data_IF_521769897711
#
_entry.id   IF_521769897711
#
_cell.length_a   1.000
_cell.length_b   1.000
_cell.length_c   1.000
_cell.angle_alpha   90.00
_cell.angle_beta   90.00
_cell.angle_gamma   90.00
#
_symmetry.space_group_name_H-M   'P 1'
#
loop_
_entity.id
_entity.type
_entity.pdbx_description
1 polymer ?
#
# COMPACT_ATOMS: atom_id res chain seq x y z
N UNK A 1 -66.89 -37.73 -66.30
CA UNK A 1 -65.96 -38.61 -65.19
C UNK A 1 -65.01 -37.49 -64.84
N UNK A 2 -64.82 -36.69 -64.35
CA UNK A 2 -64.03 -36.11 -64.33
C UNK A 2 -62.60 -36.53 -63.55
N UNK A 3 -61.21 -36.51 -63.85
CA UNK A 3 -60.18 -37.56 -62.69
C UNK A 3 -60.02 -36.28 -61.98
N UNK A 4 -59.64 -36.90 -60.44
CA UNK A 4 -59.23 -35.69 -59.31
C UNK A 4 -57.62 -35.98 -59.80
N UNK A 5 -57.17 -34.41 -59.34
CA UNK A 5 -55.78 -33.93 -59.44
C UNK A 5 -55.24 -33.95 -58.20
N UNK A 6 -54.44 -34.55 -57.42
CA UNK A 6 -53.88 -34.38 -56.25
C UNK A 6 -52.87 -33.29 -55.80
N UNK A 7 -53.30 -32.21 -55.73
CA UNK A 7 -52.98 -30.54 -55.30
C UNK A 7 -51.06 -31.24 -54.62
N UNK A 8 -50.26 -30.51 -55.07
CA UNK A 8 -49.07 -30.15 -54.24
C UNK A 8 -48.68 -29.60 -53.31
N UNK A 9 -48.57 -29.90 -51.95
CA UNK A 9 -48.37 -29.22 -50.89
C UNK A 9 -47.32 -28.28 -50.77
N UNK A 10 -47.50 -27.14 -50.79
CA UNK A 10 -46.72 -25.87 -50.45
C UNK A 10 -46.42 -25.51 -49.12
N UNK A 11 -44.81 -26.22 -48.91
CA UNK A 11 -44.53 -25.74 -47.53
C UNK A 11 -44.10 -24.35 -47.38
N UNK A 12 -45.09 -23.63 -46.34
CA UNK A 12 -44.69 -22.72 -45.90
C UNK A 12 -43.87 -22.37 -45.11
N UNK A 13 -42.96 -21.09 -45.22
CA UNK A 13 -41.67 -20.75 -43.82
C UNK A 13 -41.69 -21.49 -42.72
N UNK A 14 -40.68 -22.09 -42.13
CA UNK A 14 -40.81 -22.59 -40.79
C UNK A 14 -40.31 -21.55 -40.22
N UNK A 15 -41.27 -20.94 -39.20
CA UNK A 15 -41.08 -19.59 -37.97
C UNK A 15 -40.15 -20.52 -36.93
N UNK A 16 -38.89 -21.02 -36.99
CA UNK A 16 -38.14 -21.47 -36.16
C UNK A 16 -37.79 -19.94 -35.37
N UNK A 17 -38.22 -19.80 -34.38
CA UNK A 17 -37.62 -18.96 -33.50
C UNK A 17 -36.11 -19.23 -33.48
N UNK A 18 -35.45 -17.99 -33.66
CA UNK A 18 -34.01 -18.96 -34.38
C UNK A 18 -33.56 -18.49 -33.14
N UNK A 19 -33.02 -19.77 -32.41
CA UNK A 19 -32.00 -20.40 -30.93
C UNK A 19 -30.91 -19.56 -31.22
N UNK A 20 -30.18 -19.65 -32.82
CA UNK A 20 -28.97 -19.00 -33.59
C UNK A 20 -29.08 -17.18 -32.93
N UNK A 21 -30.34 -16.82 -33.14
CA UNK A 21 -30.20 -15.22 -32.41
C UNK A 21 -30.47 -15.00 -30.91
N UNK A 22 -30.60 -15.98 -30.33
CA UNK A 22 -30.50 -15.33 -29.07
C UNK A 22 -29.24 -16.30 -28.58
N UNK A 23 -28.35 -17.20 -29.05
CA UNK A 23 -26.59 -17.67 -28.85
C UNK A 23 -25.77 -16.42 -29.34
N UNK A 24 -26.30 -15.95 -30.13
CA UNK A 24 -25.34 -14.52 -31.02
C UNK A 24 -25.86 -13.47 -29.87
N UNK A 25 -26.82 -13.16 -29.34
CA UNK A 25 -27.49 -12.35 -28.11
C UNK A 25 -26.35 -12.82 -26.99
N UNK A 26 -26.58 -13.88 -26.34
CA UNK A 26 -25.16 -14.48 -25.79
C UNK A 26 -24.41 -13.96 -24.96
N UNK A 27 -23.76 -14.79 -26.89
CA UNK A 27 -22.63 -14.50 -26.99
C UNK A 27 -21.80 -12.91 -26.64
N UNK A 28 -22.70 -11.94 -27.61
CA UNK A 28 -22.77 -10.46 -27.83
C UNK A 28 -22.12 -9.75 -26.48
N UNK A 29 -23.34 -10.72 -25.30
CA UNK A 29 -23.43 -9.71 -23.74
C UNK A 29 -22.29 -10.21 -22.92
N UNK A 30 -21.52 -11.36 -23.02
CA UNK A 30 -20.93 -12.07 -22.54
C UNK A 30 -19.52 -11.38 -22.86
N UNK A 31 -19.53 -11.32 -24.32
CA UNK A 31 -18.50 -10.15 -24.89
C UNK A 31 -18.20 -9.03 -24.37
N UNK A 32 -19.89 -8.29 -24.37
CA UNK A 32 -19.14 -6.76 -23.63
C UNK A 32 -19.05 -6.94 -22.05
N UNK A 33 -19.67 -8.61 -21.18
CA UNK A 33 -19.50 -8.07 -20.01
C UNK A 33 -17.97 -8.58 -19.31
N UNK A 34 -17.50 -9.44 -20.73
CA UNK A 34 -15.98 -9.77 -20.11
C UNK A 34 -15.20 -8.50 -20.78
N UNK A 35 -14.94 -7.73 -22.13
CA UNK A 35 -14.90 -6.62 -21.94
C UNK A 35 -14.62 -5.58 -21.04
N UNK A 36 -15.93 -5.25 -20.48
CA UNK A 36 -16.12 -4.45 -19.41
C UNK A 36 -15.34 -4.75 -18.08
N UNK A 37 -15.00 -5.82 -18.09
CA UNK A 37 -14.65 -6.53 -16.77
C UNK A 37 -12.91 -6.30 -17.49
N UNK A 38 -12.60 -7.05 -18.47
CA UNK A 38 -10.92 -6.92 -18.41
C UNK A 38 -10.96 -5.07 -18.71
N UNK A 39 -11.29 -4.78 -19.51
CA UNK A 39 -10.97 -2.83 -19.68
C UNK A 39 -11.18 -2.08 -18.00
N UNK A 40 -11.47 -3.15 -17.11
CA UNK A 40 -11.52 -2.15 -15.88
C UNK A 40 -10.64 -2.81 -14.96
N UNK A 41 -10.21 -4.06 -14.94
CA UNK A 41 -8.79 -4.66 -14.46
C UNK A 41 -7.73 -3.87 -14.93
N UNK A 42 -7.61 -3.34 -16.56
CA UNK A 42 -6.67 -2.95 -17.03
C UNK A 42 -6.17 -0.96 -17.07
N UNK A 43 -7.59 -0.46 -17.07
CA UNK A 43 -7.50 1.15 -16.85
C UNK A 43 -7.15 1.11 -15.15
N UNK A 44 -7.13 0.03 -14.07
CA UNK A 44 -6.21 0.25 -13.09
C UNK A 44 -4.73 0.45 -13.50
N UNK A 45 -4.18 -0.21 -14.62
CA UNK A 45 -2.84 0.36 -14.51
C UNK A 45 -2.83 1.09 -15.98
N UNK A 46 -3.41 1.74 -15.83
CA UNK A 46 -3.48 2.75 -16.52
C UNK A 46 -3.94 4.42 -16.24
N UNK A 47 -3.08 4.57 -14.79
CA UNK A 47 -3.49 5.94 -14.02
C UNK A 47 -2.73 6.84 -14.71
N UNK A 48 -3.88 7.67 -15.27
CA UNK A 48 -3.78 8.95 -16.25
C UNK A 48 -2.37 9.83 -15.47
N UNK A 49 -1.56 10.23 -16.18
CA UNK A 49 -0.01 11.26 -15.96
C UNK A 49 -1.13 12.17 -15.52
N UNK A 50 -1.29 12.68 -14.53
CA UNK A 50 -2.00 14.31 -14.13
C UNK A 50 -3.36 14.20 -12.97
N UNK A 51 -3.77 12.86 -12.47
CA UNK A 51 -3.68 12.60 -11.28
C UNK A 51 -3.24 13.61 -10.13
N UNK A 52 -3.90 14.47 -9.33
CA UNK A 52 -3.52 15.21 -8.73
C UNK A 52 -3.90 14.60 -7.84
N UNK A 53 -2.79 13.34 -6.89
CA UNK A 53 -2.54 12.68 -5.52
C UNK A 53 -2.92 14.17 -4.41
N UNK A 54 -3.52 13.76 -3.45
CA UNK A 54 -3.58 14.38 -2.62
C UNK A 54 -2.31 14.87 -2.08
N UNK A 55 -1.74 16.11 -1.89
CA UNK A 55 -1.03 16.10 -1.15
C UNK A 55 -0.45 15.29 0.26
N UNK A 56 0.89 15.04 0.54
CA UNK A 56 1.90 14.26 1.42
C UNK A 56 1.57 15.16 2.19
N UNK A 57 0.43 15.36 3.78
CA UNK A 57 1.09 15.78 4.37
C UNK A 57 1.92 15.60 5.73
N UNK A 58 2.11 14.36 5.92
CA UNK A 58 3.45 14.10 6.78
C UNK A 58 4.87 14.78 6.87
N UNK A 59 5.19 15.46 7.63
CA UNK A 59 6.00 16.39 7.85
C UNK A 59 7.46 15.33 7.80
N UNK A 60 7.52 14.71 6.64
CA UNK A 60 8.79 13.81 7.20
C UNK A 60 10.16 14.66 7.28
N UNK A 61 11.26 13.90 7.67
CA UNK A 61 12.22 14.12 8.30
C UNK A 61 13.74 13.69 7.60
N UNK A 62 14.83 14.11 6.76
CA UNK A 62 16.23 13.97 6.30
C UNK A 62 16.38 13.14 7.63
N UNK A 63 16.84 11.56 7.01
CA UNK A 63 17.82 10.94 8.04
C UNK A 63 18.71 11.36 8.51
N UNK A 64 19.48 12.11 8.13
CA UNK A 64 20.76 12.35 9.22
C UNK A 64 20.13 13.13 10.26
N UNK A 65 19.02 14.34 10.15
CA UNK A 65 18.60 14.87 11.51
C UNK A 65 17.52 13.98 12.63
N UNK A 66 17.02 12.98 11.91
CA UNK A 66 15.92 12.78 12.60
C UNK A 66 15.64 11.51 14.00
N UNK A 67 17.10 11.20 14.23
CA UNK A 67 17.36 10.56 15.64
C UNK A 67 17.97 11.91 16.51
N UNK A 68 18.65 13.12 16.17
CA UNK A 68 18.52 14.50 17.29
C UNK A 68 17.04 14.73 17.46
N UNK A 69 16.30 15.27 16.58
CA UNK A 69 14.95 15.30 17.10
C UNK A 69 14.10 14.63 17.71
N UNK A 70 14.45 13.41 17.21
CA UNK A 70 13.49 12.51 18.43
C UNK A 70 14.08 12.48 19.49
N UNK A 71 15.71 12.65 19.98
CA UNK A 71 16.28 12.88 21.28
C UNK A 71 15.89 14.13 22.46
N UNK A 72 15.73 14.91 21.31
CA UNK A 72 15.35 16.57 21.81
C UNK A 72 13.55 16.67 22.11
N UNK A 73 12.98 16.01 21.57
CA UNK A 73 11.24 15.82 21.30
C UNK A 73 10.78 14.85 22.13
N UNK A 74 11.52 14.35 22.69
CA UNK A 74 10.84 12.86 23.37
C UNK A 74 10.28 12.28 22.40
N UNK A 75 10.06 12.46 21.05
CA UNK A 75 9.21 11.27 19.99
C UNK A 75 10.29 10.32 19.66
N UNK A 76 8.91 9.15 19.87
CA UNK A 76 9.63 8.08 18.68
C UNK A 76 10.06 8.28 17.55
N UNK A 77 11.21 7.60 16.45
CA UNK A 77 10.98 7.75 14.69
C UNK A 77 9.82 6.47 14.08
N UNK A 78 9.58 7.13 13.17
CA UNK A 78 9.10 5.99 12.55
C UNK A 78 9.28 6.40 10.91
N UNK A 79 9.64 5.27 10.73
CA UNK A 79 10.41 5.10 9.34
C UNK A 79 9.36 4.29 8.61
N UNK A 80 9.27 4.93 7.19
CA UNK A 80 8.59 4.65 6.30
C UNK A 80 9.12 4.20 4.97
N UNK A 81 9.67 2.58 5.34
CA UNK A 81 10.12 1.56 3.84
C UNK A 81 9.33 1.49 3.07
N UNK A 82 9.74 2.13 1.91
CA UNK A 82 8.93 2.35 0.36
C UNK A 82 9.43 2.72 -0.65
N UNK A 83 9.01 2.26 -1.93
CA UNK A 83 9.35 2.41 -3.36
C UNK A 83 8.23 3.37 -3.72
N UNK A 84 8.79 4.33 -4.75
CA UNK A 84 7.68 5.05 -5.91
C UNK A 84 7.33 3.73 -7.13
N UNK A 85 7.39 2.46 -7.49
CA UNK A 85 6.74 1.53 -8.04
C UNK A 85 5.79 0.86 -7.32
N UNK A 86 5.67 0.76 -5.99
CA UNK A 86 5.24 -0.49 -5.25
C UNK A 86 3.77 0.15 -5.01
N UNK A 87 2.81 -0.44 -6.28
CA UNK A 87 1.28 -0.26 -5.91
C UNK A 87 0.22 0.05 -4.44
N UNK A 88 0.80 -1.41 -3.16
CA UNK A 88 0.43 -0.92 -1.84
C UNK A 88 0.78 0.20 -0.97
N UNK A 89 2.00 0.56 -1.30
CA UNK A 89 2.96 2.02 -0.30
C UNK A 89 1.91 3.36 -0.73
N UNK A 90 1.77 3.39 -2.68
CA UNK A 90 1.23 4.62 -3.30
C UNK A 90 -0.15 4.66 -2.29
N UNK A 91 -1.02 3.49 -1.94
CA UNK A 91 -1.93 3.42 -1.72
C UNK A 91 -2.34 3.55 -0.54
N UNK A 92 -1.60 3.21 0.81
CA UNK A 92 -1.04 3.47 2.11
C UNK A 92 -0.66 5.12 1.98
N UNK A 93 -0.09 5.77 1.38
CA UNK A 93 0.33 7.25 0.63
C UNK A 93 -1.05 8.24 1.13
N UNK A 94 -1.63 7.96 0.24
CA UNK A 94 -2.94 7.86 -0.21
C UNK A 94 -4.11 7.89 1.17
N UNK A 95 -4.34 6.97 1.43
CA UNK A 95 -5.36 6.85 2.58
C UNK A 95 -4.82 7.09 4.19
N UNK A 96 -3.62 6.94 4.22
CA UNK A 96 -3.00 7.59 5.42
C UNK A 96 -2.14 8.79 5.46
N UNK A 97 -1.22 8.52 5.15
CA UNK A 97 -0.54 10.06 4.52
C UNK A 97 -0.32 11.25 3.90
N UNK A 98 -1.70 11.33 3.31
CA UNK A 98 -2.63 12.48 3.14
C UNK A 98 -3.92 12.48 3.41
N UNK A 99 -4.29 11.66 4.22
CA UNK A 99 -5.38 11.95 5.24
C UNK A 99 -5.01 12.81 6.04
N UNK A 100 -5.89 14.19 6.09
CA UNK A 100 -5.70 15.27 7.29
C UNK A 100 -5.45 14.56 8.66
N UNK A 101 -6.70 13.85 8.96
CA UNK A 101 -6.57 13.57 10.79
C UNK A 101 -5.33 12.42 10.89
N UNK A 102 -4.70 11.80 10.09
CA UNK A 102 -4.35 11.01 10.68
C UNK A 102 -2.33 11.16 9.99
N UNK A 103 -2.39 12.32 9.14
CA UNK A 103 -1.08 12.62 9.41
C UNK A 103 -0.68 13.95 9.72
N UNK A 104 -1.82 14.39 10.78
CA UNK A 104 -1.79 15.48 11.61
C UNK A 104 -1.11 14.26 13.40
N UNK A 105 -1.89 13.06 13.12
CA UNK A 105 -1.24 12.50 14.32
C UNK A 105 -0.18 12.08 14.21
N UNK A 106 0.40 11.51 12.98
CA UNK A 106 1.95 10.70 13.05
C UNK A 106 2.71 12.03 13.61
N UNK A 107 2.69 13.30 12.64
CA UNK A 107 2.75 14.61 12.67
C UNK A 107 3.02 14.81 14.50
N UNK A 108 2.51 14.47 15.35
CA UNK A 108 2.38 15.21 17.07
C UNK A 108 3.64 13.65 17.50
N UNK A 109 2.59 12.66 16.98
CA UNK A 109 3.62 11.25 17.65
C UNK A 109 4.49 11.02 17.32
N UNK A 110 5.31 11.11 16.47
CA UNK A 110 6.54 10.54 15.95
C UNK A 110 6.98 11.70 14.68
N UNK A 111 8.64 11.31 15.25
CA UNK A 111 9.65 12.44 14.22
C UNK A 111 9.78 11.13 12.58
N UNK A 112 8.95 11.61 11.69
CA UNK A 112 8.46 10.61 10.31
C UNK A 112 9.85 10.95 9.75
N UNK A 113 10.36 9.81 9.08
CA UNK A 113 11.44 9.52 8.12
C UNK A 113 11.03 8.52 6.85
N UNK A 114 10.71 9.08 5.81
CA UNK A 114 10.48 8.33 4.06
C UNK A 114 11.75 7.22 3.98
N UNK A 115 12.04 6.14 3.64
CA UNK A 115 13.31 5.63 3.37
C UNK A 115 12.63 5.17 2.27
N UNK A 116 13.26 5.49 0.75
CA UNK A 116 12.85 5.00 -0.57
C UNK A 116 14.13 4.34 -0.72
N UNK A 117 13.14 3.05 -1.24
CA UNK A 117 13.93 2.55 -2.38
C UNK A 117 13.90 3.07 -3.65
N UNK A 118 14.70 2.91 -4.15
CA UNK A 118 15.50 3.61 -5.95
C UNK A 118 16.29 2.78 -6.73
N UNK A 119 16.16 1.03 -6.15
CA UNK A 119 17.32 0.41 -6.63
C UNK A 119 16.42 0.12 -8.35
N UNK A 120 15.45 -0.13 -8.64
CA UNK A 120 14.94 0.11 -9.40
C UNK A 120 14.81 0.85 -10.48
N UNK A 121 15.57 2.08 -9.51
CA UNK A 121 15.11 3.56 -10.78
C UNK A 121 16.69 4.10 -11.07
N UNK A 122 17.19 3.48 -10.09
CA UNK A 122 19.07 4.35 -10.33
C UNK A 122 19.86 3.07 -9.78
N UNK A 123 19.48 1.95 -9.97
CA UNK A 123 20.62 0.92 -10.03
C UNK A 123 21.20 0.35 -8.55
N UNK A 124 20.98 1.60 -7.42
CA UNK A 124 21.82 1.21 -5.64
C UNK A 124 20.61 2.36 -5.56
N UNK A 125 20.85 1.78 -4.27
CA UNK A 125 20.39 3.01 -2.86
C UNK A 125 21.43 3.89 -2.20
N UNK A 126 21.21 4.99 -1.69
CA UNK A 126 22.45 5.44 -1.12
C UNK A 126 22.97 4.71 0.14
N UNK A 127 24.32 4.94 0.51
CA UNK A 127 24.60 4.29 1.53
C UNK A 127 23.70 4.11 3.07
N UNK A 128 23.21 5.42 3.32
CA UNK A 128 22.44 5.72 4.21
C UNK A 128 20.95 4.39 4.63
N UNK A 129 20.50 4.72 3.03
CA UNK A 129 19.43 3.78 3.08
C UNK A 129 19.38 2.10 3.06
N UNK A 130 20.74 2.28 2.47
CA UNK A 130 20.45 0.39 2.39
C UNK A 130 21.27 0.01 3.94
N UNK A 131 21.78 1.11 4.68
CA UNK A 131 22.36 0.82 5.87
C UNK A 131 20.72 0.44 6.83
N UNK A 132 19.94 0.97 6.81
CA UNK A 132 18.72 1.08 7.50
C UNK A 132 18.09 -0.15 7.15
N UNK A 133 18.15 -0.21 5.41
CA UNK A 133 17.30 -1.38 5.22
C UNK A 133 18.08 -2.71 6.14
N UNK A 134 19.05 -3.09 6.16
CA UNK A 134 19.89 -4.06 6.72
C UNK A 134 19.78 -4.32 8.28
N UNK A 135 19.53 -2.94 8.56
CA UNK A 135 19.53 -2.91 10.60
C UNK A 135 18.16 -3.12 10.93
N UNK A 136 17.26 -3.04 9.96
CA UNK A 136 15.82 -4.00 10.43
C UNK A 136 15.21 -4.63 9.53
N UNK A 137 16.14 -5.34 9.03
CA UNK A 137 16.03 -6.42 7.94
C UNK A 137 14.57 -6.73 7.32
N UNK A 138 14.28 -5.10 6.72
CA UNK A 138 13.37 -5.02 5.67
C UNK A 138 13.81 -5.59 4.09
N UNK A 139 12.86 -6.20 3.96
CA UNK A 139 12.86 -7.36 3.03
C UNK A 139 11.15 -7.21 1.78
N UNK A 140 10.37 -6.48 1.98
CA UNK A 140 9.07 -6.50 1.82
C UNK A 140 8.63 -4.69 2.07
N UNK A 141 7.74 -4.56 0.64
CA UNK A 141 7.20 -3.67 0.95
C UNK A 141 5.30 -3.12 0.99
N UNK A 142 4.71 -2.43 1.82
CA UNK A 142 5.56 -0.98 2.54
C UNK A 142 5.69 -1.87 3.93
N UNK A 143 6.62 -1.10 4.74
CA UNK A 143 7.03 -1.56 5.90
C UNK A 143 7.30 -0.41 6.69
N UNK A 144 7.04 -0.40 8.04
CA UNK A 144 6.91 0.67 8.82
C UNK A 144 7.64 0.05 10.09
N UNK A 145 8.26 1.01 10.86
CA UNK A 145 8.97 1.44 11.62
C UNK A 145 9.00 1.92 12.99
N UNK A 146 9.05 1.45 14.07
CA UNK A 146 8.84 2.60 15.31
C UNK A 146 9.94 2.52 16.44
N UNK A 147 10.66 3.69 16.00
CA UNK A 147 12.15 2.91 16.97
C UNK A 147 11.74 4.13 18.63
N UNK A 148 12.09 3.89 19.09
CA UNK A 148 11.92 4.67 20.68
C UNK A 148 13.56 5.66 20.39
N UNK A 149 13.55 6.89 21.19
CA UNK A 149 14.50 7.67 21.45
C UNK A 149 15.78 7.03 22.07
N UNK A 150 15.47 6.54 23.03
CA UNK A 150 16.58 6.06 23.86
C UNK A 150 17.10 4.31 23.84
N UNK A 151 16.23 4.20 22.76
CA UNK A 151 16.50 2.74 22.24
C UNK A 151 15.29 1.80 22.49
N UNK A 152 15.85 0.35 22.35
CA UNK A 152 15.21 -0.78 22.30
C UNK A 152 14.42 -1.66 21.00
N UNK A 153 14.30 -2.70 21.45
CA UNK A 153 13.20 -3.71 20.34
C UNK A 153 12.49 -2.43 19.51
N UNK A 154 12.70 -2.28 18.01
CA UNK A 154 12.26 -1.85 17.14
C UNK A 154 10.50 -2.50 17.02
N UNK A 155 9.69 -1.90 16.89
CA UNK A 155 8.32 -2.25 16.60
C UNK A 155 8.14 -2.39 15.00
N UNK A 156 8.39 -3.38 14.35
CA UNK A 156 8.01 -3.80 12.61
C UNK A 156 6.16 -4.14 12.16
N UNK A 157 6.29 -3.75 11.37
CA UNK A 157 4.92 -3.77 10.75
C UNK A 157 5.22 -3.77 9.25
N UNK A 158 5.57 -5.15 8.54
CA UNK A 158 4.80 -5.18 7.34
C UNK A 158 3.87 -5.16 6.49
N UNK A 159 3.41 -4.72 5.46
CA UNK A 159 2.35 -4.66 4.56
C UNK A 159 1.64 -3.67 4.34
N UNK A 160 0.58 -3.83 4.06
CA UNK A 160 -0.71 -2.56 4.30
C UNK A 160 -2.10 -3.47 4.34
N UNK A 161 -2.54 -3.28 5.49
CA UNK A 161 -3.91 -3.82 5.51
C UNK A 161 -5.30 -2.91 5.87
N UNK A 162 -5.16 -1.35 5.50
CA UNK A 162 -5.83 -0.62 5.26
C UNK A 162 -5.70 0.77 6.59
N UNK A 163 -6.39 1.56 6.01
CA UNK A 163 -6.11 2.68 7.14
C UNK A 163 -5.97 2.63 8.74
N UNK A 164 -7.25 2.47 9.12
CA UNK A 164 -7.79 2.02 10.49
C UNK A 164 -6.47 1.03 11.04
N UNK A 165 -6.33 -0.52 10.92
CA UNK A 165 -5.20 -0.99 11.32
C UNK A 165 -3.96 -0.29 11.05
N UNK A 166 -3.55 0.12 10.05
CA UNK A 166 -1.98 0.91 10.74
C UNK A 166 -1.92 1.79 11.23
N UNK A 167 -3.23 3.10 11.57
CA UNK A 167 -3.18 3.66 12.23
C UNK A 167 -3.46 2.85 13.77
N UNK A 168 -3.95 2.45 14.15
CA UNK A 168 -4.47 1.62 15.36
C UNK A 168 -2.89 1.12 16.33
N UNK A 169 -1.89 0.24 14.96
CA UNK A 169 -0.78 -0.36 15.36
C UNK A 169 0.44 0.77 15.89
N UNK A 170 0.19 1.89 14.84
CA UNK A 170 1.25 2.99 15.01
C UNK A 170 1.03 3.70 16.46
N UNK A 171 -0.29 3.83 16.74
CA UNK A 171 -0.62 4.69 17.57
C UNK A 171 -0.47 3.66 18.89
N UNK A 172 -0.71 2.00 19.11
CA UNK A 172 0.06 1.56 20.07
C UNK A 172 1.54 1.48 19.99
N UNK A 173 2.40 1.19 19.51
CA UNK A 173 3.34 1.47 19.18
C UNK A 173 4.17 2.65 19.67
N UNK A 174 3.72 3.92 19.22
CA UNK A 174 4.09 5.17 19.63
C UNK A 174 3.79 5.80 21.34
N UNK A 175 2.41 5.23 21.74
CA UNK A 175 2.35 4.59 23.21
C UNK A 175 3.30 4.15 23.92
N UNK A 176 3.63 2.80 23.50
CA UNK A 176 4.39 2.35 24.68
C UNK A 176 5.85 2.63 24.18
N UNK A 177 6.49 2.76 23.07
CA UNK A 177 7.95 3.79 22.88
C UNK A 177 7.73 4.71 23.81
N UNK A 178 6.39 5.84 24.00
CA UNK A 178 6.76 6.75 25.47
C UNK A 178 6.62 6.28 26.20
N UNK A 179 5.73 5.38 26.59
CA UNK A 179 5.38 5.06 28.21
C UNK A 179 6.54 4.24 28.18
N UNK A 180 7.36 3.69 27.74
CA UNK A 180 8.75 2.90 28.75
C UNK A 180 9.65 4.15 28.77
N UNK A 181 9.58 5.66 28.34
CA UNK A 181 10.81 6.27 28.87
C UNK A 181 10.34 6.90 30.28
N UNK A 182 9.60 6.67 30.51
CA UNK A 182 8.98 6.78 32.38
C UNK A 182 9.29 5.77 32.88
N UNK A 183 10.10 4.59 32.45
CA UNK A 183 10.02 3.60 33.71
C UNK A 183 11.40 2.88 33.45
N UNK A 184 12.52 3.83 33.29
CA UNK A 184 13.76 3.66 32.76
C UNK A 184 14.94 4.54 34.28
N UNK A 185 15.48 3.96 35.14
CA UNK A 185 16.48 3.92 36.30
C UNK A 185 17.53 5.18 36.01
N UNK A 186 17.56 5.98 36.45
CA UNK A 186 19.07 6.92 35.76
C UNK A 186 19.80 6.46 35.74
N UNK A 187 20.93 6.32 34.82
CA UNK A 187 21.91 6.21 34.13
C UNK A 187 22.84 5.01 35.35
N UNK A 188 22.10 3.55 34.53
CA UNK A 188 22.62 2.48 34.86
C UNK A 188 23.84 1.99 34.10
N UNK A 189 25.20 2.75 34.93
CA UNK A 189 26.49 1.77 34.74
C UNK A 189 26.48 0.72 33.64
N UNK A 190 27.20 1.00 32.59
CA UNK A 190 28.16 -0.27 31.85
C UNK A 190 29.33 -0.42 32.67
N UNK A 191 29.49 -1.83 33.38
CA UNK A 191 31.10 -2.38 33.28
C UNK A 191 31.45 -2.71 32.52
N UNK A 192 32.83 -1.67 32.50
CA UNK A 192 33.88 -2.52 31.35
C UNK A 192 34.42 -3.46 31.14
N UNK A 193 35.04 -3.78 30.11
CA UNK A 193 35.68 -4.78 29.91
C UNK A 193 35.89 -6.46 30.25
N UNK A 194 35.71 -7.47 29.87
CA UNK A 194 36.43 -8.47 29.85
C UNK A 194 37.16 -8.85 28.12
N UNK A 195 38.16 -8.77 28.32
CA UNK A 195 39.38 -9.79 27.18
C UNK A 195 39.06 -11.23 27.94
N UNK A 196 38.89 -12.37 26.83
CA UNK A 196 39.56 -13.35 26.51
C UNK A 196 40.05 -13.54 25.38
#
# INVERSE_FOLDING_TARGET
MPADDPGVPVRGPSRGTPRVLLWVAAALLVGRVATGVYERRHVESHMLPGSIQPADRVAWRPIASAEAEARESHRPILYDFTAEWCPPCQKMRREVFSDPSSADRINRMFVPVRVLDRTREEGKNAPEVERLFTHFNVDAFPTLVVVRPDGGEPVVMSGYGGREETLRRLIEAGVEARSGMGAGDPMGSRPGARRK
#
